data_IF_739804977158
#
_entry.id   IF_739804977158
#
_cell.length_a   1.000
_cell.length_b   1.000
_cell.length_c   1.000
_cell.angle_alpha   90.00
_cell.angle_beta   90.00
_cell.angle_gamma   90.00
#
_symmetry.space_group_name_H-M   'P 1'
#
loop_
_entity.id
_entity.type
_entity.pdbx_description
1 polymer ?
#
# COMPACT_ATOMS: atom_id res chain seq x y z
N UNK A 1 1.95 -39.58 34.12
CA UNK A 1 1.68 -38.00 34.21
C UNK A 1 2.13 -37.31 33.23
N UNK A 2 3.51 -37.20 32.76
CA UNK A 2 3.92 -36.12 32.06
C UNK A 2 3.47 -35.79 30.53
N UNK A 3 3.15 -37.01 29.75
CA UNK A 3 2.72 -36.82 28.75
C UNK A 3 1.70 -36.07 28.23
N UNK A 4 0.56 -36.60 28.95
CA UNK A 4 -0.84 -35.37 29.14
C UNK A 4 -0.92 -34.37 28.86
N UNK A 5 0.18 -33.49 30.01
CA UNK A 5 0.81 -32.00 29.62
C UNK A 5 1.53 -31.35 28.72
N UNK A 6 2.37 -32.37 27.77
CA UNK A 6 2.79 -31.76 27.04
C UNK A 6 1.94 -32.14 25.84
N UNK A 7 0.93 -33.04 25.46
CA UNK A 7 -0.42 -32.72 24.59
C UNK A 7 -0.78 -31.76 24.99
N UNK A 8 -1.23 -31.18 26.00
CA UNK A 8 -2.37 -30.19 26.03
C UNK A 8 -1.43 -28.81 25.89
N UNK A 9 0.31 -29.09 26.34
CA UNK A 9 0.88 -27.57 25.94
C UNK A 9 0.47 -27.56 24.33
N UNK A 10 1.08 -28.12 23.61
CA UNK A 10 1.00 -28.95 21.70
C UNK A 10 -0.73 -27.97 21.60
N UNK A 11 -1.42 -28.54 21.95
CA UNK A 11 -2.75 -27.95 21.48
C UNK A 11 -3.43 -26.44 21.92
N UNK A 12 -2.75 -25.89 23.16
CA UNK A 12 -2.42 -24.92 24.32
C UNK A 12 -1.78 -23.88 22.63
N UNK A 13 -0.97 -24.38 22.29
CA UNK A 13 0.08 -23.81 21.29
C UNK A 13 -0.64 -23.65 19.38
N UNK A 14 -1.20 -24.76 19.24
CA UNK A 14 -1.97 -24.47 18.29
C UNK A 14 -3.36 -23.60 18.17
N UNK A 15 -3.76 -23.54 19.33
CA UNK A 15 -5.29 -22.75 19.52
C UNK A 15 -4.13 -21.45 19.15
N UNK A 16 -3.31 -20.77 19.66
CA UNK A 16 -2.11 -19.68 19.73
C UNK A 16 -1.95 -19.11 18.25
N UNK A 17 -1.78 -20.34 17.35
CA UNK A 17 -1.36 -19.99 16.18
C UNK A 17 -2.33 -20.34 15.43
N UNK A 18 -3.60 -20.24 15.50
CA UNK A 18 -4.53 -20.21 14.86
C UNK A 18 -4.91 -18.13 14.61
N UNK A 19 -4.53 -17.78 14.86
CA UNK A 19 -4.40 -15.82 14.34
C UNK A 19 -4.65 -15.86 13.02
N UNK A 20 -5.91 -16.27 12.47
CA UNK A 20 -6.02 -15.88 10.87
C UNK A 20 -6.06 -14.44 10.76
N UNK A 21 -5.30 -14.25 10.14
CA UNK A 21 -5.45 -12.60 9.36
C UNK A 21 -7.40 -12.10 8.85
N UNK A 22 -8.04 -11.88 9.80
CA UNK A 22 -9.04 -11.09 9.47
C UNK A 22 -9.37 -9.96 9.30
N UNK A 23 -9.28 -9.23 7.59
CA UNK A 23 -9.08 -8.31 7.10
C UNK A 23 -10.11 -6.91 7.35
N UNK A 24 -10.96 -7.62 7.96
CA UNK A 24 -12.38 -7.30 8.26
C UNK A 24 -13.05 -7.03 9.70
N UNK A 25 -13.56 -6.61 10.84
CA UNK A 25 -13.73 -6.73 12.05
C UNK A 25 -15.20 -7.55 12.03
N UNK A 26 -15.71 -7.21 10.95
CA UNK A 26 -17.36 -7.59 10.77
C UNK A 26 -17.60 -7.67 9.05
N UNK A 27 -18.50 -8.66 9.43
CA UNK A 27 -19.42 -8.74 7.54
C UNK A 27 -20.10 -7.25 7.38
N UNK A 28 -20.63 -6.56 8.40
CA UNK A 28 -21.34 -4.98 8.62
C UNK A 28 -20.65 -4.17 8.00
N UNK A 29 -19.28 -4.10 8.70
CA UNK A 29 -18.08 -3.51 7.95
C UNK A 29 -17.89 -3.88 6.61
N UNK A 30 -17.37 -4.76 6.17
CA UNK A 30 -17.39 -5.30 4.84
C UNK A 30 -18.56 -5.15 3.89
N UNK A 31 -19.71 -4.98 4.34
CA UNK A 31 -20.72 -4.30 3.45
C UNK A 31 -20.25 -2.91 3.19
N UNK A 32 -20.16 -2.16 4.67
CA UNK A 32 -20.10 -0.46 4.44
C UNK A 32 -19.15 -0.11 3.15
N UNK A 33 -17.89 -0.71 3.69
CA UNK A 33 -16.60 -0.53 2.92
C UNK A 33 -16.74 -1.08 1.39
N UNK A 34 -17.49 -2.09 0.90
CA UNK A 34 -18.12 -2.58 -0.24
C UNK A 34 -18.63 -1.38 -0.98
N UNK A 35 -20.24 -0.86 -0.19
CA UNK A 35 -20.51 -0.17 -0.88
C UNK A 35 -19.64 1.23 -0.82
N UNK A 36 -18.88 1.82 -0.53
CA UNK A 36 -17.91 2.99 -0.73
C UNK A 36 -17.01 2.67 -1.84
N UNK A 37 -16.59 1.51 -1.90
CA UNK A 37 -15.91 1.15 -2.97
C UNK A 37 -16.84 1.21 -4.88
N UNK A 38 -18.01 0.82 -4.26
CA UNK A 38 -18.96 0.51 -6.09
C UNK A 38 -19.22 1.92 -5.85
N UNK A 39 -19.40 3.03 -5.16
CA UNK A 39 -20.06 4.23 -4.80
C UNK A 39 -18.90 5.56 -5.79
N UNK A 40 -17.36 5.34 -5.11
CA UNK A 40 -16.58 6.06 -5.47
C UNK A 40 -15.83 5.89 -6.68
N UNK A 41 -15.38 4.08 -6.88
CA UNK A 41 -14.86 4.02 -7.87
C UNK A 41 -15.81 3.46 -9.50
N UNK A 42 -17.00 3.51 -9.08
CA UNK A 42 -17.61 3.51 -10.41
C UNK A 42 -17.32 2.07 -11.72
N UNK A 43 -16.42 1.18 -10.62
CA UNK A 43 -15.77 0.03 -11.13
C UNK A 43 -17.39 -0.84 -12.62
N UNK A 44 -17.23 -1.62 -13.58
CA UNK A 44 -18.04 -2.30 -13.81
C UNK A 44 -18.33 -3.72 -13.49
N UNK A 45 -19.75 -4.14 -13.37
CA UNK A 45 -20.02 -5.18 -12.74
C UNK A 45 -19.08 -6.18 -12.50
N UNK A 46 -18.45 -6.21 -13.99
CA UNK A 46 -17.35 -7.86 -13.76
C UNK A 46 -16.20 -7.60 -12.50
N UNK A 47 -15.39 -6.35 -12.89
CA UNK A 47 -14.60 -5.97 -12.34
C UNK A 47 -14.79 -5.74 -10.84
N UNK A 48 -16.04 -5.58 -10.50
CA UNK A 48 -16.44 -5.43 -8.94
C UNK A 48 -16.42 -6.84 -8.31
N UNK A 49 -16.91 -7.48 -9.20
CA UNK A 49 -16.84 -9.24 -8.71
C UNK A 49 -15.81 -9.46 -8.32
N UNK A 50 -14.70 -9.20 -9.51
CA UNK A 50 -13.22 -9.87 -9.32
C UNK A 50 -12.99 -9.12 -8.26
N UNK A 51 -13.00 -8.06 -7.62
CA UNK A 51 -12.22 -7.85 -6.09
C UNK A 51 -13.01 -8.04 -5.10
N UNK A 52 -14.55 -8.00 -5.55
CA UNK A 52 -15.05 -8.87 -4.12
C UNK A 52 -15.15 -9.93 -3.26
N UNK A 53 -14.72 -10.85 -4.25
CA UNK A 53 -14.12 -12.37 -4.13
C UNK A 53 -12.97 -11.98 -3.27
N UNK A 54 -12.17 -11.10 -2.97
CA UNK A 54 -10.90 -11.46 -2.41
C UNK A 54 -10.87 -10.40 -1.64
N UNK A 55 -10.85 -10.60 0.20
CA UNK A 55 -11.20 -9.94 1.38
C UNK A 55 -10.02 -8.73 1.74
N UNK A 56 -8.94 -9.38 1.49
CA UNK A 56 -7.88 -8.42 1.21
C UNK A 56 -7.37 -7.39 0.18
N UNK A 57 -8.15 -7.63 -1.15
CA UNK A 57 -8.24 -6.64 -1.90
C UNK A 57 -9.38 -5.26 -1.43
N UNK A 58 -10.45 -6.10 -1.39
CA UNK A 58 -11.36 -5.34 -0.60
C UNK A 58 -10.76 -4.35 0.17
N UNK A 59 -10.55 -4.37 1.61
CA UNK A 59 -10.02 -3.83 2.64
C UNK A 59 -8.80 -3.19 2.27
N UNK A 60 -8.09 -3.26 1.38
CA UNK A 60 -6.74 -2.25 0.64
C UNK A 60 -7.44 -1.40 -0.06
N UNK A 61 -8.07 -1.40 -0.90
CA UNK A 61 -8.61 -0.31 -1.77
C UNK A 61 -9.35 0.67 -1.00
N UNK A 62 -10.68 0.17 0.13
CA UNK A 62 -11.26 0.62 1.25
C UNK A 62 -10.22 1.52 2.30
N UNK A 63 -9.21 1.14 2.42
CA UNK A 63 -8.48 1.56 3.49
C UNK A 63 -7.66 3.06 2.52
N UNK A 64 -7.62 2.30 1.37
CA UNK A 64 -6.83 3.70 0.25
C UNK A 64 -7.88 4.84 0.32
N UNK A 65 -9.32 4.35 -0.05
CA UNK A 65 -10.28 5.48 0.01
C UNK A 65 -10.49 6.31 1.22
N UNK A 66 -10.67 5.61 2.21
CA UNK A 66 -10.05 6.43 3.70
C UNK A 66 -8.90 7.28 4.05
N UNK A 67 -7.63 6.78 3.44
CA UNK A 67 -6.87 7.69 3.48
C UNK A 67 -6.63 8.64 2.71
N UNK A 68 -7.34 9.10 1.65
CA UNK A 68 -7.32 9.77 0.94
C UNK A 68 -6.49 10.06 -0.25
N UNK A 69 -6.28 8.48 -0.76
CA UNK A 69 -5.33 8.32 -1.99
C UNK A 69 -6.09 8.80 -2.85
N UNK A 70 -5.18 9.31 -3.90
CA UNK A 70 -6.03 10.07 -5.09
C UNK A 70 -6.59 9.25 -5.96
N UNK A 71 -7.94 9.38 -6.10
CA UNK A 71 -8.83 8.03 -6.83
C UNK A 71 -8.65 8.05 -8.41
N UNK A 72 -8.29 8.78 -8.93
CA UNK A 72 -7.43 8.33 -9.79
C UNK A 72 -5.91 7.31 -9.73
N UNK A 73 -5.41 7.50 -9.58
CA UNK A 73 -4.15 6.69 -8.87
C UNK A 73 -4.71 5.33 -8.74
N UNK A 74 -5.59 5.01 -7.54
CA UNK A 74 -6.16 3.65 -7.22
C UNK A 74 -7.45 3.33 -8.66
N UNK A 75 -7.93 3.88 -9.38
CA UNK A 75 -8.51 3.67 -10.57
C UNK A 75 -7.46 2.64 -11.57
N UNK A 76 -6.12 3.72 -11.36
CA UNK A 76 -4.91 3.31 -12.50
C UNK A 76 -4.20 1.98 -12.16
N UNK A 77 -4.25 1.60 -10.63
CA UNK A 77 -3.65 0.28 -9.55
C UNK A 77 -4.89 -0.74 -10.79
N UNK A 78 -5.84 -0.50 -9.99
CA UNK A 78 -7.05 -1.67 -10.49
C UNK A 78 -6.94 -1.97 -12.36
N UNK A 79 -6.85 -0.86 -12.96
CA UNK A 79 -6.63 -1.13 -14.16
C UNK A 79 -5.97 -2.24 -14.51
N UNK A 80 -4.63 -2.04 -13.97
CA UNK A 80 -3.12 -2.53 -14.00
C UNK A 80 -3.64 -4.05 -13.41
N UNK A 81 -4.28 -4.41 -12.74
CA UNK A 81 -4.71 -5.82 -12.54
C UNK A 81 -5.55 -6.35 -12.68
N UNK A 82 -6.68 -5.19 -13.57
CA UNK A 82 -7.66 -6.31 -14.53
C UNK A 82 -7.10 -6.58 -15.65
N UNK A 83 -6.11 -5.76 -16.65
CA UNK A 83 -5.17 -6.19 -17.50
C UNK A 83 -4.37 -7.37 -17.41
N UNK A 84 -4.24 -8.23 -16.31
CA UNK A 84 -2.99 -8.71 -15.58
C UNK A 84 -1.49 -8.62 -15.69
N UNK A 85 -1.50 -7.30 -15.42
CA UNK A 85 -0.21 -6.63 -15.67
C UNK A 85 -0.03 -6.60 -14.03
N UNK A 86 -0.54 -6.09 -13.05
CA UNK A 86 -0.09 -6.66 -11.37
C UNK A 86 -0.84 -7.95 -11.44
N UNK A 87 -0.02 -8.85 -10.87
CA UNK A 87 -0.49 -9.80 -9.19
C UNK A 87 -1.25 -9.08 -8.10
N UNK A 88 -1.70 -10.04 -7.58
CA UNK A 88 -2.35 -9.95 -6.48
C UNK A 88 -1.40 -9.34 -5.31
N UNK A 89 -0.38 -9.78 -5.34
CA UNK A 89 0.56 -9.21 -4.24
C UNK A 89 1.26 -7.67 -4.61
N UNK A 90 1.89 -7.41 -6.16
CA UNK A 90 1.96 -6.19 -6.41
C UNK A 90 0.53 -5.60 -6.27
N UNK A 91 -0.81 -5.63 -6.52
CA UNK A 91 -1.51 -4.58 -6.25
C UNK A 91 -1.60 -4.20 -4.72
N UNK A 92 -1.57 -5.43 -3.65
CA UNK A 92 -1.95 -4.92 -2.22
C UNK A 92 -0.23 -4.14 -2.13
N UNK A 93 0.78 -4.30 -2.94
CA UNK A 93 1.98 -3.79 -2.06
C UNK A 93 2.05 -2.30 -2.69
N UNK A 94 1.56 -1.81 -3.89
CA UNK A 94 1.58 -0.66 -4.32
C UNK A 94 0.29 0.50 -3.52
N UNK A 95 -1.11 -0.45 -3.08
CA UNK A 95 -2.06 0.64 -2.44
C UNK A 95 -1.42 0.45 -1.20
N UNK A 96 -0.58 -0.47 -0.72
CA UNK A 96 -0.07 -0.24 0.66
C UNK A 96 1.12 1.16 0.71
N UNK A 97 1.77 1.39 -0.61
CA UNK A 97 2.84 2.15 -0.36
C UNK A 97 2.14 3.71 -0.60
N UNK A 98 0.84 3.37 -1.11
CA UNK A 98 0.06 4.82 -1.86
C UNK A 98 -0.87 5.29 -0.98
N UNK A 99 -1.42 4.19 0.42
CA UNK A 99 -1.92 4.62 1.38
C UNK A 99 -1.24 5.27 2.44
N UNK A 100 0.28 4.60 2.79
CA UNK A 100 0.84 5.17 3.35
C UNK A 100 1.56 6.54 3.10
N UNK A 101 1.62 7.14 2.50
CA UNK A 101 2.15 8.22 1.29
C UNK A 101 1.43 9.02 0.91
N UNK A 102 0.16 8.58 0.87
CA UNK A 102 -0.82 9.67 0.31
C UNK A 102 -0.75 11.34 -0.53
N UNK A 103 -0.01 11.96 -0.08
CA UNK A 103 0.59 12.91 -0.50
C UNK A 103 2.30 13.15 -1.74
N UNK A 104 2.52 11.89 -1.66
CA UNK A 104 3.85 11.84 -2.59
C UNK A 104 3.49 12.69 -3.78
N UNK A 105 4.23 13.41 -4.44
CA UNK A 105 4.04 14.02 -6.08
C UNK A 105 4.29 12.94 -6.79
N UNK A 106 5.48 12.10 -6.88
CA UNK A 106 5.48 10.96 -7.69
C UNK A 106 5.04 9.63 -7.20
N UNK A 107 3.96 9.31 -7.75
CA UNK A 107 3.05 7.61 -7.17
C UNK A 107 4.75 6.65 -7.37
N UNK A 108 4.47 5.56 -6.75
CA UNK A 108 5.35 4.54 -7.19
C UNK A 108 4.97 3.23 -7.93
N UNK A 109 6.00 3.43 -8.77
CA UNK A 109 5.96 2.37 -9.67
C UNK A 109 6.69 0.79 -9.69
N UNK A 110 6.34 0.11 -10.29
CA UNK A 110 7.60 -1.10 -10.38
C UNK A 110 8.04 -0.79 -11.71
N UNK A 111 9.34 -0.65 -11.24
CA UNK A 111 10.14 -0.85 -12.92
C UNK A 111 10.15 -2.71 -13.08
N UNK A 112 9.58 -2.41 -14.72
CA UNK A 112 10.00 -3.73 -15.19
C UNK A 112 11.29 -3.67 -16.36
N UNK A 113 11.76 -2.76 -16.11
CA UNK A 113 13.09 -3.15 -17.16
C UNK A 113 14.01 -4.26 -16.72
N UNK A 114 14.86 -5.06 -17.59
CA UNK A 114 15.47 -5.49 -16.85
C UNK A 114 16.82 -4.83 -16.00
N UNK A 115 17.32 -3.98 -16.65
CA UNK A 115 18.41 -3.33 -15.79
C UNK A 115 18.14 -2.15 -14.80
N UNK A 116 16.65 -2.15 -14.19
CA UNK A 116 15.78 -1.41 -12.98
C UNK A 116 16.96 -1.41 -11.66
N UNK A 117 17.87 -0.58 -11.39
CA UNK A 117 18.45 -0.60 -10.29
C UNK A 117 17.38 0.17 -9.30
N UNK A 118 17.18 -1.09 -8.65
CA UNK A 118 16.37 -0.31 -7.40
C UNK A 118 16.80 0.28 -6.20
N UNK A 119 16.03 0.96 -5.23
CA UNK A 119 16.86 1.20 -3.99
C UNK A 119 15.93 -0.03 -2.97
N UNK A 120 17.03 -1.04 -2.87
CA UNK A 120 16.22 -2.20 -1.56
C UNK A 120 16.17 -1.36 -0.08
N UNK A 121 15.24 -1.88 0.28
CA UNK A 121 14.43 -1.63 1.75
C UNK A 121 14.49 -2.63 2.04
N UNK A 122 15.14 -3.01 4.03
CA UNK A 122 15.47 -4.33 4.76
C UNK A 122 13.63 -4.60 5.08
N UNK A 123 13.16 -3.05 5.40
CA UNK A 123 11.52 -2.89 5.67
C UNK A 123 11.14 -1.73 5.66
N UNK A 124 9.73 -2.39 5.59
CA UNK A 124 8.55 -0.79 5.92
C UNK A 124 9.20 0.27 6.91
N UNK A 125 9.54 0.34 7.57
CA UNK A 125 10.31 1.47 8.36
C UNK A 125 11.75 2.39 7.92
N UNK A 126 12.17 1.41 7.68
CA UNK A 126 13.43 1.62 6.93
C UNK A 126 13.47 2.53 5.37
N UNK A 127 12.40 1.91 4.71
CA UNK A 127 11.78 2.99 3.77
C UNK A 127 10.85 3.76 4.11
N UNK A 128 9.88 4.09 5.35
CA UNK A 128 9.41 5.81 6.01
C UNK A 128 10.55 6.41 6.52
N UNK A 129 12.13 5.70 6.66
CA UNK A 129 12.81 6.74 6.92
C UNK A 129 13.28 7.43 6.13
N UNK A 130 13.60 6.68 5.08
CA UNK A 130 14.24 7.15 3.47
C UNK A 130 13.22 8.18 3.10
N UNK A 131 12.01 8.04 2.98
CA UNK A 131 10.96 8.56 2.39
C UNK A 131 10.57 10.20 3.42
N UNK A 132 10.68 10.23 4.46
CA UNK A 132 10.77 10.96 5.49
C UNK A 132 11.54 12.11 5.70
N UNK A 133 12.82 11.41 5.54
CA UNK A 133 14.49 12.63 5.77
C UNK A 133 14.38 12.72 4.21
N UNK A 134 13.69 13.21 3.51
CA UNK A 134 13.43 13.67 1.92
C UNK A 134 13.89 12.58 0.86
N UNK A 135 14.07 11.65 0.39
CA UNK A 135 14.18 10.37 -0.23
C UNK A 135 15.02 10.54 -1.22
N UNK A 136 14.27 10.64 -2.33
CA UNK A 136 14.95 10.71 -3.79
C UNK A 136 15.72 11.98 -4.14
N UNK A 137 14.58 13.24 -3.31
CA UNK A 137 15.24 14.34 -3.19
C UNK A 137 16.16 14.55 -3.08
N UNK A 138 16.75 14.52 -1.66
CA UNK A 138 17.94 14.64 -1.57
C UNK A 138 18.92 14.00 -1.77
N UNK A 139 18.91 12.79 -2.56
CA UNK A 139 19.97 11.88 -2.97
C UNK A 139 20.58 12.72 -4.42
N UNK A 140 18.91 13.87 -5.07
CA UNK A 140 19.71 14.48 -6.15
C UNK A 140 19.98 15.85 -6.21
N UNK A 141 19.75 16.36 -4.62
CA UNK A 141 20.53 17.62 -3.82
C UNK A 141 21.71 17.23 -3.31
N UNK A 142 22.09 15.89 -3.33
CA UNK A 142 23.59 15.71 -2.61
C UNK A 142 24.50 15.32 -3.91
N UNK A 143 23.59 14.85 -5.24
CA UNK A 143 24.21 14.68 -6.10
C UNK A 143 24.41 15.86 -7.25
N UNK A 144 23.91 16.67 -7.39
CA UNK A 144 23.52 17.47 -8.44
C UNK A 144 23.91 19.09 -7.74
N UNK A 145 24.35 19.42 -6.46
CA UNK A 145 24.75 20.47 -5.79
C UNK A 145 24.07 21.41 -6.18
N UNK A 146 22.49 21.13 -5.96
CA UNK A 146 21.29 22.61 -6.34
C UNK A 146 21.06 23.10 -5.07
N UNK A 147 21.52 23.65 -4.29
CA UNK A 147 21.50 24.59 -3.38
C UNK A 147 20.40 25.36 -3.92
N UNK A 148 19.24 25.50 -3.24
CA UNK A 148 18.02 26.51 -3.21
C UNK A 148 18.80 27.31 -2.89
N UNK A 149 18.49 28.37 -4.27
CA UNK A 149 19.20 29.60 -4.04
C UNK A 149 17.69 30.41 -3.84
N UNK A 150 17.68 30.65 -2.66
CA UNK A 150 16.95 32.07 -1.93
C UNK A 150 16.32 33.29 -2.46
N UNK A 151 15.37 32.78 -3.41
CA UNK A 151 14.74 34.19 -4.59
C UNK A 151 14.10 35.27 -3.34
N UNK A 152 15.27 35.98 -2.28
CA UNK A 152 14.47 37.27 -1.81
C UNK A 152 16.15 38.14 -1.47
N UNK A 153 16.28 38.53 -2.95
CA UNK A 153 17.25 39.49 -2.91
C UNK A 153 15.99 40.92 -3.47
N UNK A 154 15.59 41.40 -1.87
CA UNK A 154 15.47 42.66 -1.93
C UNK A 154 15.65 43.79 -3.32
N UNK A 155 14.86 43.85 -4.26
CA UNK A 155 15.55 45.00 -5.08
C UNK A 155 15.20 46.32 -4.42
N UNK A 156 16.24 47.21 -3.52
CA UNK A 156 16.51 48.21 -3.40
C UNK A 156 16.90 49.20 -4.46
N UNK A 157 16.40 49.59 -5.51
CA UNK A 157 16.37 51.41 -5.76
C UNK A 157 15.34 51.72 -6.42
#
# INVERSE_FOLDING_TARGET
>A
MRIKYVLTFFILLLIIACNSYQPFSSSKEKRMKSETIKKDLKLSSKNFKKIKKEDSILFSIATALEKKVRLNLIKRRLDSFFSNNYTKKELLTILKLDYNFPKIKKPFEFNRRKDAQGIDFKDINEMKKFFNEGGVEKKLDSVLGMKKRDSTQKKNR
#
